data_IF_425520971022
#
_entry.id   IF_425520971022
#
_cell.length_a   1.000
_cell.length_b   1.000
_cell.length_c   1.000
_cell.angle_alpha   90.00
_cell.angle_beta   90.00
_cell.angle_gamma   90.00
#
_symmetry.space_group_name_H-M   'P 1'
#
loop_
_entity.id
_entity.type
_entity.pdbx_description
1 polymer ?
#
# COMPACT_ATOMS: atom_id res chain seq x y z
N UNK A 1 1.43 -1.88 19.28
CA UNK A 1 2.28 -2.00 18.43
C UNK A 1 1.37 -0.79 16.85
N UNK A 2 2.70 0.17 16.66
CA UNK A 2 2.08 1.43 15.75
C UNK A 2 1.94 1.01 14.59
N UNK A 3 0.51 0.75 13.96
CA UNK A 3 -0.12 0.63 12.63
C UNK A 3 0.50 1.68 11.37
N UNK A 4 1.66 1.07 10.89
CA UNK A 4 2.36 2.23 9.48
C UNK A 4 0.86 2.08 8.22
N UNK A 5 0.60 2.83 8.25
CA UNK A 5 0.12 3.81 6.82
C UNK A 5 0.76 4.67 6.07
N UNK A 6 0.58 4.39 4.72
CA UNK A 6 1.52 5.43 3.91
C UNK A 6 0.69 6.07 2.86
N UNK A 7 0.52 7.52 2.82
CA UNK A 7 -0.31 8.11 1.99
C UNK A 7 0.59 9.22 0.46
N UNK A 8 0.06 8.85 -0.25
CA UNK A 8 0.77 8.65 -1.69
C UNK A 8 -0.60 9.69 -2.43
N UNK A 9 0.13 10.71 -3.99
CA UNK A 9 -0.16 11.59 -4.83
C UNK A 9 0.42 11.01 -6.00
N UNK A 10 -0.85 10.92 -6.83
CA UNK A 10 -0.03 10.41 -7.97
C UNK A 10 -1.08 10.96 -9.45
N UNK A 11 -0.67 11.31 -10.19
CA UNK A 11 -1.29 11.83 -11.53
C UNK A 11 -1.61 11.05 -12.26
N UNK A 12 -3.28 11.43 -12.81
CA UNK A 12 -4.00 10.52 -13.75
C UNK A 12 -4.26 11.49 -15.25
N UNK A 13 -3.87 11.28 -16.30
CA UNK A 13 -3.78 12.43 -17.43
C UNK A 13 -4.98 12.32 -17.70
N UNK A 14 -5.10 13.33 -18.09
CA UNK A 14 -6.39 13.61 -18.74
C UNK A 14 -6.14 13.43 -20.39
N UNK A 15 -7.28 13.25 -21.08
CA UNK A 15 -7.40 13.80 -22.81
C UNK A 15 -6.78 14.85 -23.29
N UNK A 16 -7.42 15.78 -22.44
CA UNK A 16 -6.38 17.22 -22.23
C UNK A 16 -5.00 17.27 -22.15
N UNK A 17 -4.04 17.76 -22.98
CA UNK A 17 -2.59 18.05 -23.43
C UNK A 17 -2.43 18.64 -22.15
N UNK A 18 -1.42 18.26 -21.49
CA UNK A 18 -1.66 19.01 -19.97
C UNK A 18 -2.43 19.47 -18.57
N UNK A 19 -3.06 18.76 -18.89
CA UNK A 19 -4.36 18.60 -17.68
C UNK A 19 -4.07 17.32 -16.87
N UNK A 20 -3.94 17.40 -15.90
CA UNK A 20 -4.08 16.07 -14.86
C UNK A 20 -5.22 16.17 -13.87
N UNK A 21 -5.33 15.02 -13.53
CA UNK A 21 -6.38 14.72 -12.20
C UNK A 21 -5.07 14.27 -11.29
N UNK A 22 -5.72 14.51 -9.69
CA UNK A 22 -5.01 13.86 -8.84
C UNK A 22 -5.05 13.00 -7.98
N UNK A 23 -4.32 11.70 -8.07
CA UNK A 23 -5.38 11.03 -6.72
C UNK A 23 -4.66 10.89 -5.86
N UNK A 24 -5.04 11.01 -4.75
CA UNK A 24 -4.65 10.82 -3.23
C UNK A 24 -4.88 9.24 -2.90
N UNK A 25 -4.20 8.73 -1.68
CA UNK A 25 -4.02 7.24 -2.05
C UNK A 25 -3.53 6.92 -0.14
N UNK A 26 -4.20 6.13 0.12
CA UNK A 26 -3.72 5.58 1.90
C UNK A 26 -3.63 4.04 1.01
N UNK A 27 -2.45 3.49 1.82
CA UNK A 27 -2.43 2.34 1.71
C UNK A 27 -2.09 1.48 3.41
N UNK A 28 -2.62 0.82 3.80
CA UNK A 28 -2.36 -0.18 4.88
C UNK A 28 -0.96 -1.21 4.55
N UNK A 29 0.35 -0.42 5.22
CA UNK A 29 1.44 -1.45 4.49
C UNK A 29 1.39 -2.50 5.11
N UNK A 30 1.19 -2.71 5.65
CA UNK A 30 1.02 -4.38 6.51
C UNK A 30 0.20 -5.06 5.73
N UNK A 31 -1.11 -4.72 5.39
CA UNK A 31 -2.01 -5.76 4.95
C UNK A 31 -2.05 -5.70 3.04
N UNK A 32 -1.31 -4.50 2.78
CA UNK A 32 -1.63 -3.69 1.06
C UNK A 32 -3.23 -3.14 0.94
N UNK A 33 -3.59 -3.23 1.59
CA UNK A 33 -4.96 -2.55 1.46
C UNK A 33 -4.59 -1.26 1.55
N UNK A 34 -5.52 -0.70 0.17
CA UNK A 34 -5.86 0.54 -0.32
C UNK A 34 -6.96 1.35 0.70
N UNK A 35 -6.66 1.74 1.56
CA UNK A 35 -7.53 1.74 2.70
C UNK A 35 -8.55 3.67 2.79
N UNK A 36 -7.84 4.33 1.72
CA UNK A 36 -8.69 5.72 1.43
C UNK A 36 -7.98 5.98 -0.16
N UNK A 37 -8.92 6.39 -0.86
CA UNK A 37 -8.91 7.01 -2.53
C UNK A 37 -9.33 8.00 -2.57
N UNK A 38 -9.14 9.14 -2.94
CA UNK A 38 -9.90 10.44 -3.61
C UNK A 38 -9.32 10.85 -4.80
N UNK A 39 -10.20 10.81 -6.23
CA UNK A 39 -9.29 11.97 -7.05
C UNK A 39 -9.98 13.28 -7.28
N UNK A 40 -9.10 14.00 -7.71
CA UNK A 40 -9.78 16.07 -7.43
C UNK A 40 -8.65 16.52 -8.62
N UNK A 41 -9.54 17.70 -9.07
CA UNK A 41 -8.89 18.23 -10.30
C UNK A 41 -7.57 19.31 -9.42
N UNK A 42 -7.65 19.62 -8.64
CA UNK A 42 -5.96 20.36 -8.26
C UNK A 42 -5.38 19.82 -7.01
N UNK A 43 -4.18 20.08 -6.97
CA UNK A 43 -3.51 19.58 -5.71
C UNK A 43 -3.38 20.48 -4.60
N UNK A 44 -3.93 19.74 -2.95
CA UNK A 44 -4.17 20.87 -1.56
C UNK A 44 -3.82 19.89 -0.66
N UNK A 45 -2.95 20.79 -0.06
CA UNK A 45 -2.88 19.75 1.52
C UNK A 45 -4.62 19.54 2.38
N UNK A 46 -5.53 20.10 2.28
CA UNK A 46 -6.67 20.16 2.91
C UNK A 46 -7.20 18.87 1.91
N UNK A 47 -7.40 18.57 0.58
CA UNK A 47 -7.95 17.55 0.17
C UNK A 47 -7.18 15.88 1.18
N UNK A 48 -6.13 16.54 1.18
CA UNK A 48 -4.99 15.11 1.75
C UNK A 48 -5.58 15.04 3.58
N UNK A 49 -5.36 16.25 4.30
CA UNK A 49 -6.38 15.90 5.53
C UNK A 49 -7.66 15.61 5.68
N UNK A 50 -8.63 16.05 4.52
CA UNK A 50 -9.86 15.12 4.70
C UNK A 50 -9.93 13.89 4.35
N UNK A 51 -9.40 13.50 3.87
CA UNK A 51 -9.02 11.63 2.64
C UNK A 51 -8.45 11.20 4.35
N UNK A 52 -7.69 11.78 4.94
CA UNK A 52 -7.26 11.18 6.29
C UNK A 52 -7.91 11.22 6.79
N UNK A 53 -8.53 12.02 7.56
CA UNK A 53 -9.97 12.04 8.62
C UNK A 53 -11.25 10.75 8.13
N UNK A 54 -11.78 11.12 7.07
CA UNK A 54 -12.60 9.94 6.88
C UNK A 54 -11.80 8.44 6.64
N UNK A 55 -10.81 8.14 6.37
CA UNK A 55 -10.13 7.31 6.71
C UNK A 55 -9.95 6.97 7.69
N UNK A 56 -9.36 7.01 8.67
CA UNK A 56 -9.48 7.01 10.21
C UNK A 56 -10.53 6.93 10.61
N UNK A 57 -11.83 7.41 10.53
CA UNK A 57 -13.17 7.42 10.80
C UNK A 57 -14.03 5.86 10.54
N UNK A 58 -13.56 5.96 9.24
CA UNK A 58 -13.84 4.55 8.22
C UNK A 58 -13.12 3.15 8.88
N UNK A 59 -12.12 3.36 9.57
CA UNK A 59 -11.03 2.14 9.34
C UNK A 59 -10.92 2.26 10.92
N UNK A 60 -11.69 3.18 12.06
CA UNK A 60 -12.08 2.59 13.40
C UNK A 60 -10.55 2.77 14.30
N UNK A 61 -9.73 3.44 13.70
CA UNK A 61 -8.44 3.14 13.92
C UNK A 61 -7.74 4.95 15.04
N UNK A 62 -8.29 5.24 15.58
CA UNK A 62 -8.41 6.49 16.05
C UNK A 62 -8.38 6.25 17.99
N UNK A 63 -8.23 4.92 17.59
CA UNK A 63 -7.59 4.31 19.41
C UNK A 63 -6.24 3.94 19.42
N UNK A 64 -5.76 3.58 18.52
CA UNK A 64 -4.41 2.99 18.25
C UNK A 64 -3.46 3.92 17.72
N UNK A 65 -2.20 3.84 18.33
CA UNK A 65 -0.69 4.67 17.84
C UNK A 65 -1.19 4.58 15.79
N UNK A 66 -1.25 5.25 15.35
CA UNK A 66 -0.73 5.00 14.18
C UNK A 66 0.16 5.76 13.41
N UNK A 67 0.93 5.56 11.95
CA UNK A 67 2.27 6.08 12.10
C UNK A 67 1.37 6.26 10.51
N UNK A 68 1.44 7.41 10.13
CA UNK A 68 1.43 7.89 8.37
C UNK A 68 2.49 7.97 7.84
N UNK A 69 3.41 7.45 7.16
CA UNK A 69 4.08 8.05 6.23
C UNK A 69 4.01 8.06 4.78
N UNK A 70 5.25 9.19 4.26
CA UNK A 70 4.65 10.61 3.03
C UNK A 70 6.12 10.81 2.52
N UNK A 71 5.64 10.90 1.15
CA UNK A 71 6.70 11.48 0.31
C UNK A 71 7.11 12.83 0.76
N UNK A 72 8.02 13.42 -0.03
CA UNK A 72 8.23 15.12 0.25
C UNK A 72 7.50 15.73 -0.84
N UNK A 73 6.03 15.14 -1.22
CA UNK A 73 5.04 16.16 -2.16
C UNK A 73 4.40 17.68 -1.12
N UNK A 74 4.09 18.35 -2.08
CA UNK A 74 3.80 19.56 -1.31
C UNK A 74 2.58 19.70 -0.50
N UNK A 75 1.32 18.71 -0.64
CA UNK A 75 0.31 18.54 -0.18
C UNK A 75 0.63 17.77 1.13
N UNK A 76 1.57 16.88 1.03
CA UNK A 76 2.49 15.82 2.39
C UNK A 76 3.10 16.53 3.23
N UNK A 77 3.81 18.03 2.88
CA UNK A 77 4.33 18.84 4.32
C UNK A 77 3.60 19.80 4.54
N UNK A 78 2.32 20.07 3.95
CA UNK A 78 1.14 21.31 4.19
C UNK A 78 1.32 21.56 5.74
N UNK A 79 1.06 22.97 6.18
CA UNK A 79 0.64 22.64 7.60
C UNK A 79 -0.95 22.15 7.78
N UNK A 80 -2.06 22.52 6.55
CA UNK A 80 -3.37 22.24 7.25
C UNK A 80 -3.38 20.44 7.33
N UNK A 81 -2.37 19.36 6.36
CA UNK A 81 -2.22 18.19 7.00
C UNK A 81 -1.71 17.81 8.15
N UNK A 82 -0.55 18.68 8.86
CA UNK A 82 0.21 18.20 9.84
C UNK A 82 -0.70 18.82 11.10
N UNK A 83 -1.37 19.72 11.00
CA UNK A 83 -2.47 20.29 12.20
C UNK A 83 -3.31 18.99 12.72
N UNK A 84 -3.73 18.69 11.48
CA UNK A 84 -5.16 17.25 11.35
C UNK A 84 -4.32 16.30 11.74
N UNK A 85 -2.75 15.80 11.28
CA UNK A 85 -2.49 14.23 11.60
C UNK A 85 -2.33 14.54 13.59
N UNK A 86 -2.10 15.49 13.94
CA UNK A 86 -1.77 16.38 15.23
C UNK A 86 -3.07 16.13 16.27
N UNK A 87 -4.02 16.62 15.55
CA UNK A 87 -5.55 16.43 15.91
C UNK A 87 -6.12 15.06 16.18
N UNK A 88 -5.68 14.10 15.40
CA UNK A 88 -5.77 12.42 15.58
C UNK A 88 -5.10 12.24 15.70
N UNK A 89 -4.03 12.27 16.78
CA UNK A 89 -2.79 12.11 17.31
C UNK A 89 -1.83 10.68 16.41
N UNK A 90 -1.88 11.22 15.09
CA UNK A 90 -1.08 10.52 13.92
C UNK A 90 0.53 11.23 14.01
N UNK A 91 1.30 10.22 14.26
CA UNK A 91 2.60 10.87 13.58
C UNK A 91 3.20 10.46 12.44
N UNK A 92 3.48 11.91 12.11
CA UNK A 92 4.31 11.90 10.74
C UNK A 92 5.64 11.32 10.74
N UNK A 93 5.60 10.79 9.41
CA UNK A 93 7.23 10.22 9.37
C UNK A 93 6.96 10.49 7.58
N UNK A 94 8.54 10.67 7.33
CA UNK A 94 8.68 11.04 5.88
C UNK A 94 9.76 10.63 5.24
N UNK A 95 9.81 10.32 3.91
CA UNK A 95 11.08 10.01 3.09
C UNK A 95 12.13 10.52 3.39
N UNK A 96 13.23 10.43 3.31
CA UNK A 96 14.76 11.16 3.39
C UNK A 96 14.70 12.05 1.92
N UNK A 97 15.45 13.18 1.94
CA UNK A 97 15.78 14.02 0.72
C UNK A 97 16.59 12.97 -0.37
N UNK A 98 16.23 12.84 -1.64
CA UNK A 98 17.10 12.48 -2.39
C UNK A 98 17.29 10.91 -2.18
N UNK A 99 16.58 10.02 -1.43
CA UNK A 99 16.69 8.64 -1.31
C UNK A 99 15.12 8.22 -2.05
N UNK A 100 15.36 7.33 -3.20
CA UNK A 100 14.29 6.80 -3.88
C UNK A 100 13.39 5.61 -3.12
N UNK A 101 14.61 4.47 -2.29
CA UNK A 101 14.10 3.47 -1.78
C UNK A 101 13.07 3.41 -0.70
N UNK A 102 13.11 4.84 -0.21
CA UNK A 102 12.12 4.64 1.06
C UNK A 102 10.93 4.52 0.89
N UNK A 103 9.92 5.02 -0.30
CA UNK A 103 8.49 4.15 -0.33
C UNK A 103 8.53 3.29 -1.20
N UNK A 104 9.00 2.18 -0.95
CA UNK A 104 8.68 1.16 -2.12
C UNK A 104 7.36 0.45 -2.00
N UNK A 105 6.75 0.37 -1.56
CA UNK A 105 5.17 0.53 -1.23
C UNK A 105 4.36 0.99 -2.07
N UNK A 106 4.39 2.66 -2.33
CA UNK A 106 3.81 3.84 -3.01
C UNK A 106 4.10 3.41 -4.90
N UNK A 107 5.06 2.88 -4.64
CA UNK A 107 6.20 2.55 -6.09
C UNK A 107 5.59 1.31 -6.87
N UNK A 108 5.42 0.49 -5.86
CA UNK A 108 4.75 -1.12 -6.31
C UNK A 108 3.30 -0.85 -6.59
N UNK A 109 2.38 -0.04 -5.68
CA UNK A 109 1.29 0.14 -5.59
C UNK A 109 0.85 1.43 -7.57
N UNK A 110 1.55 2.30 -7.63
CA UNK A 110 1.27 2.86 -8.56
C UNK A 110 1.77 2.61 -9.96
N UNK A 111 2.99 1.64 -9.70
CA UNK A 111 3.20 0.20 -10.83
C UNK A 111 2.23 -0.67 -11.12
N UNK A 112 1.37 -0.97 -10.65
CA UNK A 112 0.49 -1.93 -10.65
C UNK A 112 -0.53 -1.54 -10.96
N UNK A 113 -1.22 0.02 -10.35
CA UNK A 113 -2.07 0.53 -11.10
C UNK A 113 -1.81 1.49 -12.65
N UNK A 114 -0.43 1.85 -12.67
CA UNK A 114 -0.21 2.23 -13.98
C UNK A 114 0.05 1.33 -15.52
N UNK A 115 0.38 0.09 -14.93
CA UNK A 115 0.68 -0.84 -15.67
C UNK A 115 -0.94 -1.95 -15.84
N UNK A 116 -2.26 -1.97 -15.31
CA UNK A 116 -3.03 -2.36 -15.47
C UNK A 116 -3.44 -2.24 -16.79
N UNK A 117 -4.10 -3.37 -17.54
CA UNK A 117 -4.54 -3.72 -18.68
C UNK A 117 -5.68 -2.62 -18.94
N UNK A 118 -6.45 -2.22 -18.49
CA UNK A 118 -7.72 -1.30 -18.72
C UNK A 118 -7.52 -0.03 -18.19
N UNK A 119 -5.79 0.48 -17.69
CA UNK A 119 -4.99 1.68 -17.89
C UNK A 119 -5.50 2.88 -19.16
N UNK A 120 -5.94 3.76 -19.02
CA UNK A 120 -6.52 4.44 -20.22
C UNK A 120 -5.58 5.04 -20.79
N UNK A 121 -4.32 4.36 -22.31
CA UNK A 121 -3.35 5.10 -22.72
C UNK A 121 -3.73 6.18 -23.38
N UNK A 122 -4.75 7.14 -23.45
CA UNK A 122 -5.01 8.16 -24.15
C UNK A 122 -5.44 9.08 -23.00
N UNK A 123 -5.35 8.96 -21.76
CA UNK A 123 -5.75 9.26 -20.49
C UNK A 123 -7.26 9.64 -20.56
N UNK A 124 -8.25 10.00 -19.51
CA UNK A 124 -9.13 10.24 -18.98
C UNK A 124 -9.71 11.26 -19.20
N UNK A 125 -11.37 10.89 -19.83
CA UNK A 125 -12.31 12.30 -20.37
C UNK A 125 -12.34 13.05 -19.72
N UNK A 126 -12.56 12.70 -17.93
CA UNK A 126 -13.34 13.68 -17.29
C UNK A 126 -13.02 12.88 -15.59
N UNK A 127 -13.29 14.12 -14.69
CA UNK A 127 -13.40 13.64 -13.27
C UNK A 127 -14.00 12.19 -12.36
N UNK A 128 -15.31 12.38 -13.33
CA UNK A 128 -16.15 10.99 -13.40
C UNK A 128 -15.55 9.87 -13.60
N UNK A 129 -15.22 9.69 -14.83
CA UNK A 129 -14.31 8.44 -15.33
C UNK A 129 -13.34 8.10 -14.81
N UNK A 130 -12.64 8.93 -14.32
CA UNK A 130 -11.39 8.63 -13.11
C UNK A 130 -11.64 8.14 -11.73
N UNK A 131 -12.65 8.83 -11.88
CA UNK A 131 -13.20 8.35 -10.29
C UNK A 131 -13.62 6.76 -10.24
N UNK A 132 -14.52 6.73 -11.38
CA UNK A 132 -15.13 5.60 -11.71
C UNK A 132 -14.06 3.61 -11.63
N UNK A 133 -13.16 4.56 -12.66
CA UNK A 133 -12.06 3.35 -12.87
C UNK A 133 -11.73 3.70 -11.32
N UNK A 134 -11.11 4.32 -11.04
CA UNK A 134 -10.26 4.33 -9.61
C UNK A 134 -11.14 3.06 -8.34
N UNK A 135 -12.19 3.75 -8.66
CA UNK A 135 -13.45 2.72 -7.32
C UNK A 135 -13.01 1.18 -8.26
N UNK A 136 -13.19 1.00 -9.35
CA UNK A 136 -13.12 -0.26 -9.72
C UNK A 136 -11.67 -1.00 -10.08
N UNK A 137 -10.46 -0.13 -9.96
CA UNK A 137 -9.20 -0.73 -9.57
C UNK A 137 -9.17 -0.91 -7.85
N UNK A 138 -9.21 -0.25 -7.19
CA UNK A 138 -9.11 -0.57 -5.80
C UNK A 138 -9.72 -1.70 -5.33
N UNK A 139 -11.54 -1.70 -5.74
CA UNK A 139 -12.03 -3.24 -5.82
C UNK A 139 -11.31 -4.22 -5.83
N UNK A 140 -11.11 -4.21 -6.74
CA UNK A 140 -10.49 -5.17 -7.76
C UNK A 140 -8.71 -5.95 -7.32
N UNK A 141 -8.04 -5.15 -6.54
CA UNK A 141 -6.69 -4.63 -6.15
C UNK A 141 -7.12 -5.40 -4.57
N UNK A 142 -7.97 -4.88 -3.44
CA UNK A 142 -8.35 -5.01 -2.52
C UNK A 142 -8.33 -6.75 -2.38
N UNK A 143 -9.59 -6.98 -3.13
CA UNK A 143 -10.83 -8.09 -3.46
C UNK A 143 -9.92 -9.68 -3.98
N UNK A 144 -9.58 -9.09 -5.23
CA UNK A 144 -9.27 -9.91 -6.39
C UNK A 144 -7.59 -10.33 -6.41
N UNK A 145 -6.75 -9.07 -5.98
CA UNK A 145 -5.19 -9.06 -6.78
C UNK A 145 -4.58 -9.69 -5.39
N UNK A 146 -3.98 -10.92 -6.05
CA UNK A 146 -2.77 -11.67 -5.12
C UNK A 146 -1.83 -11.38 -4.77
N UNK A 147 -1.18 -10.81 -3.87
CA UNK A 147 0.16 -10.03 -3.68
C UNK A 147 1.20 -11.33 -3.42
N UNK A 148 2.16 -11.49 -4.13
CA UNK A 148 3.28 -12.45 -4.00
C UNK A 148 3.84 -11.89 -3.07
N UNK A 149 4.16 -10.76 -2.47
CA UNK A 149 4.79 -10.76 -1.20
C UNK A 149 3.98 -10.80 -0.02
N UNK A 150 2.70 -11.13 0.18
CA UNK A 150 2.33 -11.24 1.32
C UNK A 150 1.32 -12.63 1.01
N UNK A 151 2.46 -13.98 0.48
CA UNK A 151 1.69 -14.90 0.24
C UNK A 151 0.29 -15.38 -0.45
N UNK A 152 0.57 -14.13 -1.31
CA UNK A 152 -0.61 -14.90 -2.57
C UNK A 152 -1.96 -14.67 -1.69
N UNK A 153 -1.95 -14.11 -1.18
CA UNK A 153 -3.77 -13.55 -0.05
C UNK A 153 -3.75 -12.36 -1.19
N UNK A 154 -5.25 -12.09 -0.84
CA UNK A 154 -5.36 -10.61 -1.23
C UNK A 154 -5.28 -10.00 -0.23
N UNK A 155 -5.00 -7.88 -0.38
CA UNK A 155 -5.11 -6.83 0.66
C UNK A 155 -6.11 -7.20 1.66
N UNK A 156 -7.35 -7.43 1.59
CA UNK A 156 -8.92 -7.67 2.11
C UNK A 156 -8.26 -8.88 3.05
N UNK A 157 -7.89 -9.54 2.37
CA UNK A 157 -7.51 -11.13 3.28
C UNK A 157 -7.11 -10.95 4.72
N UNK A 158 -5.62 -10.66 4.11
CA UNK A 158 -4.81 -10.19 5.19
C UNK A 158 -5.16 -9.10 6.28
N UNK A 159 -6.04 -7.81 5.32
CA UNK A 159 -6.41 -7.06 6.40
C UNK A 159 -7.15 -7.42 7.80
N UNK A 160 -8.11 -8.72 6.99
CA UNK A 160 -9.23 -9.13 8.25
C UNK A 160 -8.53 -10.46 8.68
N UNK A 161 -7.19 -10.68 8.84
CA UNK A 161 -6.86 -11.22 9.69
C UNK A 161 -6.72 -13.22 9.03
N UNK A 162 -7.42 -13.28 7.83
CA UNK A 162 -7.90 -14.95 7.52
C UNK A 162 -6.77 -15.04 6.36
N UNK A 163 -5.56 -14.41 6.58
CA UNK A 163 -4.28 -14.87 5.70
C UNK A 163 -3.35 -15.95 6.39
N UNK A 164 -3.43 -16.00 7.65
CA UNK A 164 -3.07 -16.84 8.40
C UNK A 164 -3.67 -18.20 8.23
N UNK A 165 -4.71 -18.69 8.41
CA UNK A 165 -5.32 -20.14 8.05
C UNK A 165 -5.28 -20.56 6.56
N UNK A 166 -5.10 -19.32 5.54
CA UNK A 166 -4.86 -19.75 4.26
C UNK A 166 -3.73 -20.24 4.17
N UNK A 167 -2.43 -19.47 4.38
CA UNK A 167 -1.02 -19.73 4.25
C UNK A 167 -1.11 -20.71 4.82
N UNK A 168 -1.31 -21.59 6.16
CA UNK A 168 -1.47 -22.86 7.05
C UNK A 168 -1.94 -24.17 6.05
N UNK A 169 -3.50 -23.72 5.18
CA UNK A 169 -4.02 -24.38 4.10
C UNK A 169 -2.86 -24.63 3.26
N UNK A 170 -2.46 -24.05 2.64
CA UNK A 170 -1.54 -23.71 1.44
C UNK A 170 -0.39 -24.64 1.57
N UNK A 171 0.49 -24.44 3.19
CA UNK A 171 1.63 -25.50 3.49
C UNK A 171 1.29 -26.64 3.18
N UNK A 172 0.13 -26.43 4.33
CA UNK A 172 0.23 -28.19 4.12
C UNK A 172 -0.32 -29.09 2.85
N UNK A 173 -1.22 -28.50 1.64
CA UNK A 173 -1.21 -29.11 0.38
C UNK A 173 0.10 -28.90 -0.34
N UNK A 174 0.73 -28.18 -0.45
CA UNK A 174 2.24 -28.03 -0.71
C UNK A 174 2.96 -29.20 -0.24
N UNK A 175 3.36 -29.47 0.86
CA UNK A 175 3.75 -30.51 1.58
C UNK A 175 3.29 -32.05 1.28
N UNK A 176 1.97 -32.24 1.17
CA UNK A 176 1.26 -33.26 0.94
C UNK A 176 1.80 -33.92 -0.75
N UNK A 177 1.71 -33.14 -1.56
CA UNK A 177 1.49 -32.87 -2.61
C UNK A 177 3.29 -33.20 -3.39
N UNK A 178 3.87 -32.84 -2.72
CA UNK A 178 5.39 -32.91 -2.71
C UNK A 178 5.85 -34.54 -1.89
N UNK A 179 5.23 -35.04 -0.65
CA UNK A 179 4.99 -36.46 -0.25
C UNK A 179 4.45 -37.34 -1.35
N UNK A 180 3.70 -37.08 -2.29
CA UNK A 180 2.91 -37.65 -3.10
C UNK A 180 4.20 -37.94 -4.45
N UNK A 181 4.61 -37.35 -4.89
CA UNK A 181 5.67 -37.34 -6.17
C UNK A 181 6.47 -36.06 -5.59
N UNK A 182 7.71 -36.63 -4.65
CA UNK A 182 8.93 -36.18 -4.72
C UNK A 182 10.05 -35.70 -5.52
N UNK A 183 9.92 -36.38 -6.71
CA UNK A 183 10.75 -36.31 -8.10
C UNK A 183 10.70 -35.36 -8.82
N UNK A 184 9.50 -35.17 -8.59
CA UNK A 184 8.47 -33.35 -9.13
C UNK A 184 9.36 -32.08 -8.86
N UNK A 185 9.78 -32.53 -7.69
CA UNK A 185 10.76 -31.37 -6.63
C UNK A 185 12.01 -31.52 -6.48
N UNK A 186 12.52 -30.29 -7.21
CA UNK A 186 13.86 -30.08 -7.33
C UNK A 186 14.54 -29.14 -6.21
N UNK A 187 13.80 -29.22 -4.75
CA UNK A 187 14.03 -28.28 -4.01
C UNK A 187 12.92 -28.44 -2.93
N UNK A 188 12.77 -27.06 -1.63
CA UNK A 188 12.27 -27.48 -0.66
C UNK A 188 10.95 -26.88 -1.02
N UNK A 189 9.73 -26.63 -0.47
CA UNK A 189 8.27 -25.96 -0.69
C UNK A 189 8.67 -24.44 -0.66
N UNK A 190 7.76 -23.45 -1.11
CA UNK A 190 7.39 -22.48 -0.81
C UNK A 190 7.36 -21.58 0.70
N UNK A 191 8.13 -20.95 0.98
CA UNK A 191 7.82 -20.42 2.50
C UNK A 191 6.47 -19.85 2.63
N UNK A 192 5.82 -20.49 3.16
CA UNK A 192 4.26 -20.48 3.54
C UNK A 192 4.13 -19.30 4.37
N UNK A 193 5.09 -19.07 5.46
CA UNK A 193 4.89 -18.76 6.85
C UNK A 193 4.71 -17.27 6.74
N UNK A 194 3.24 -16.93 7.92
CA UNK A 194 2.83 -15.69 7.60
C UNK A 194 4.24 -14.59 8.68
N UNK A 195 4.01 -13.40 7.74
CA UNK A 195 4.99 -12.44 7.64
C UNK A 195 3.96 -11.65 9.34
N UNK A 196 4.49 -11.38 10.44
CA UNK A 196 4.04 -11.22 11.77
C UNK A 196 4.90 -8.93 11.10
N UNK A 197 5.74 -8.55 10.82
CA UNK A 197 6.21 -7.74 10.79
C UNK A 197 6.48 -7.01 9.57
N UNK A 198 6.17 -5.88 9.20
CA UNK A 198 6.63 -5.02 8.34
C UNK A 198 6.94 -3.70 8.34
N UNK A 199 8.42 -3.57 7.53
CA UNK A 199 9.04 -2.15 8.37
C UNK A 199 9.06 -1.46 6.59
N UNK A 200 8.74 0.16 7.16
CA UNK A 200 9.11 0.45 5.93
C UNK A 200 10.21 0.56 5.35
N UNK A 201 11.59 0.68 6.04
CA UNK A 201 12.79 0.49 5.31
C UNK A 201 13.28 -0.63 6.30
N UNK A 202 13.74 -1.56 6.14
CA UNK A 202 14.85 -2.64 6.87
C UNK A 202 15.92 -2.22 7.11
N UNK A 203 16.71 -1.93 7.85
CA UNK A 203 17.91 -1.51 7.71
C UNK A 203 18.27 -2.84 7.16
N UNK A 204 19.75 -2.87 6.77
CA UNK A 204 20.70 -3.93 6.50
C UNK A 204 20.87 -4.93 7.77
N UNK A 205 20.83 -6.25 7.46
CA UNK A 205 20.61 -6.71 9.05
C UNK A 205 22.54 -6.50 9.00
N UNK A 206 22.97 -6.44 10.36
CA UNK A 206 24.40 -6.32 10.55
C UNK A 206 25.24 -7.63 10.52
N UNK A 207 25.68 -7.66 9.31
CA UNK A 207 26.61 -8.80 9.74
C UNK A 207 27.39 -9.20 10.49
N UNK A 208 27.11 -10.71 10.88
CA UNK A 208 27.83 -11.27 11.89
C UNK A 208 29.35 -10.77 12.54
N UNK A 209 29.89 -10.43 11.45
CA UNK A 209 31.19 -9.56 11.61
C UNK A 209 31.68 -8.37 12.12
N UNK A 210 30.46 -7.80 12.34
CA UNK A 210 30.89 -6.22 12.78
C UNK A 210 30.75 -6.28 14.84
N UNK A 211 30.49 -7.47 14.87
CA UNK A 211 30.24 -7.81 15.97
C UNK A 211 31.89 -8.11 16.99
N UNK A 212 33.01 -7.97 16.38
CA UNK A 212 34.25 -9.05 16.44
C UNK A 212 35.83 -7.76 16.26
N UNK A 213 35.28 -6.72 16.19
CA UNK A 213 36.40 -5.33 16.52
C UNK A 213 35.71 -4.69 17.37
#
# INVERSE_FOLDING_TARGET
>A
MRLPRSTHLTYCPSKVRGFYYYLYLIEDIYSRKIVGWEVHERESGSLAAELLQRTVLREQCFKSPLVLHSDNGAPMKSVTLKAKMEELCITGSHSRPSVSNDNPYSESLFRTLKYSPQWPSQGFKDLKTVRDWVQRFATWYNNEHCHSRIGFVTPAQRHRGEDKALLAQRKTVYEKARQMNPLRWSGEVRNWQHIKEVSLNPGKPMSAEAKAA
#
